data_IF_540701276814
#
_entry.id   IF_540701276814
#
_cell.length_a   1.000
_cell.length_b   1.000
_cell.length_c   1.000
_cell.angle_alpha   90.00
_cell.angle_beta   90.00
_cell.angle_gamma   90.00
#
_symmetry.space_group_name_H-M   'P 1'
#
loop_
_entity.id
_entity.type
_entity.pdbx_description
1 polymer ?
#
# COMPACT_ATOMS: atom_id res chain seq x y z
N UNK A 1 -46.71 14.96 -46.13
CA UNK A 1 -46.11 15.63 -45.22
C UNK A 1 -45.28 14.39 -44.37
N UNK A 2 -43.97 14.16 -44.53
CA UNK A 2 -42.98 13.07 -44.55
C UNK A 2 -42.05 13.37 -43.09
N UNK A 3 -42.63 12.83 -42.06
CA UNK A 3 -42.31 13.05 -40.77
C UNK A 3 -41.13 12.08 -40.53
N UNK A 4 -39.85 12.55 -40.70
CA UNK A 4 -38.52 11.66 -40.62
C UNK A 4 -38.24 11.39 -38.97
N UNK A 5 -38.28 10.54 -38.70
CA UNK A 5 -38.10 10.14 -37.25
C UNK A 5 -36.46 9.94 -37.22
N UNK A 6 -35.24 10.70 -36.59
CA UNK A 6 -34.21 10.95 -36.29
C UNK A 6 -34.44 9.90 -35.19
N UNK A 7 -33.90 8.67 -35.31
CA UNK A 7 -33.88 7.86 -34.23
C UNK A 7 -31.62 8.09 -33.76
N UNK A 8 -32.00 9.11 -32.69
CA UNK A 8 -30.80 9.06 -32.27
C UNK A 8 -29.69 8.01 -31.08
N UNK A 9 -29.16 7.01 -32.20
CA UNK A 9 -28.67 6.08 -31.16
C UNK A 9 -27.50 6.39 -30.12
N UNK A 10 -27.73 6.70 -28.89
CA UNK A 10 -26.75 7.20 -28.41
C UNK A 10 -26.35 5.90 -27.91
N UNK A 11 -24.75 6.23 -28.23
CA UNK A 11 -24.12 5.07 -28.13
C UNK A 11 -23.54 5.11 -26.79
N UNK A 12 -23.68 4.25 -25.38
CA UNK A 12 -23.36 4.01 -24.14
C UNK A 12 -22.07 3.21 -24.04
N UNK A 13 -20.60 4.11 -24.47
CA UNK A 13 -19.70 3.19 -24.40
C UNK A 13 -19.08 3.38 -22.89
N UNK A 14 -19.75 1.96 -22.39
CA UNK A 14 -19.41 1.12 -21.41
C UNK A 14 -17.95 1.57 -21.71
N UNK A 15 -17.30 2.49 -20.71
CA UNK A 15 -15.77 2.17 -20.07
C UNK A 15 -15.46 1.06 -19.36
N UNK A 16 -15.06 -0.26 -19.44
CA UNK A 16 -14.56 -1.42 -18.52
C UNK A 16 -13.57 -0.38 -17.97
N UNK A 17 -13.29 -0.29 -17.19
CA UNK A 17 -11.94 0.04 -16.70
C UNK A 17 -11.68 -1.47 -15.99
N UNK A 18 -10.96 -2.14 -17.35
CA UNK A 18 -10.23 -3.22 -16.86
C UNK A 18 -9.47 -2.61 -15.02
N UNK A 19 -9.73 -3.19 -13.88
CA UNK A 19 -8.80 -3.38 -12.85
C UNK A 19 -7.55 -3.90 -13.04
N UNK A 20 -6.80 -3.00 -13.50
CA UNK A 20 -5.53 -3.62 -13.77
C UNK A 20 -4.54 -3.89 -12.70
N UNK A 21 -4.50 -5.30 -12.20
CA UNK A 21 -3.80 -5.70 -10.86
C UNK A 21 -2.65 -5.42 -10.40
N UNK A 22 -2.50 -4.11 -10.39
CA UNK A 22 -1.18 -3.16 -10.30
C UNK A 22 0.05 -3.94 -9.16
N UNK A 23 0.45 -5.43 -9.11
CA UNK A 23 1.03 -6.10 -8.44
C UNK A 23 2.40 -5.47 -9.03
N UNK A 24 2.52 -5.75 -9.97
CA UNK A 24 3.82 -5.35 -10.66
C UNK A 24 4.38 -3.73 -10.45
N UNK A 25 3.58 -2.75 -10.63
CA UNK A 25 3.87 -1.02 -9.90
C UNK A 25 4.43 -1.54 -8.61
N UNK A 26 3.91 -2.23 -7.53
CA UNK A 26 4.27 -2.36 -6.58
C UNK A 26 5.17 -2.99 -5.96
N UNK A 27 5.94 -4.07 -6.74
CA UNK A 27 7.19 -5.01 -6.84
C UNK A 27 8.40 -3.96 -6.54
N UNK A 28 9.72 -4.18 -5.82
CA UNK A 28 10.60 -3.53 -5.41
C UNK A 28 10.55 -3.00 -3.97
N UNK A 29 11.68 -2.41 -4.18
CA UNK A 29 12.04 -1.81 -2.67
C UNK A 29 11.80 -0.29 -2.37
N UNK A 30 10.95 0.23 -1.17
CA UNK A 30 10.18 1.21 -1.09
C UNK A 30 10.89 1.91 0.17
N UNK A 31 11.86 2.91 0.51
CA UNK A 31 11.98 3.73 1.41
C UNK A 31 11.16 4.96 2.43
N UNK A 32 10.78 4.97 3.62
CA UNK A 32 10.28 5.56 4.05
C UNK A 32 10.65 7.06 4.45
N UNK A 33 9.28 7.62 3.92
CA UNK A 33 9.53 9.43 3.65
C UNK A 33 8.68 9.80 4.65
N UNK A 34 7.33 9.48 5.24
CA UNK A 34 7.00 10.08 6.44
C UNK A 34 6.07 8.86 6.72
N UNK A 35 5.55 8.85 8.51
CA UNK A 35 4.52 8.16 8.89
C UNK A 35 3.55 9.47 9.48
N UNK A 36 2.09 9.31 9.61
CA UNK A 36 1.20 9.99 9.68
C UNK A 36 0.50 9.21 10.34
N UNK A 37 -0.52 9.82 11.91
CA UNK A 37 -1.15 9.76 12.77
C UNK A 37 -2.50 10.47 12.73
N UNK A 38 -3.46 10.60 12.53
CA UNK A 38 -4.45 11.29 12.83
C UNK A 38 -4.07 12.56 12.07
N UNK A 39 -3.44 12.81 11.07
CA UNK A 39 -3.39 13.60 10.24
C UNK A 39 -2.23 14.37 10.78
N UNK A 40 -1.35 14.27 11.46
CA UNK A 40 -0.18 14.42 12.25
C UNK A 40 1.16 13.53 11.83
N UNK A 41 2.11 14.45 11.24
CA UNK A 41 3.57 14.13 11.18
C UNK A 41 4.24 13.58 12.19
N UNK A 42 4.30 12.13 12.22
CA UNK A 42 5.60 11.27 13.46
C UNK A 42 6.84 11.67 12.48
N UNK A 43 7.61 11.66 13.89
CA UNK A 43 8.88 11.13 14.36
C UNK A 43 9.31 9.69 13.00
N UNK A 44 10.04 9.55 12.44
CA UNK A 44 10.21 8.54 11.79
C UNK A 44 11.62 7.61 12.02
N UNK A 45 12.13 6.15 12.01
CA UNK A 45 12.83 6.09 11.81
C UNK A 45 13.63 5.39 10.45
N UNK A 46 14.27 4.56 10.22
CA UNK A 46 15.13 4.26 9.28
C UNK A 46 14.55 3.13 8.94
N UNK A 47 13.41 2.74 7.99
CA UNK A 47 12.65 2.17 7.57
C UNK A 47 11.99 1.34 6.24
N UNK A 48 12.19 0.26 5.56
CA UNK A 48 11.43 0.00 4.17
C UNK A 48 10.52 -1.37 4.24
N UNK A 49 10.67 -1.22 2.81
CA UNK A 49 9.29 -2.05 2.39
C UNK A 49 9.31 -2.59 0.98
N UNK A 50 9.59 -4.25 0.94
CA UNK A 50 10.01 -4.79 0.22
C UNK A 50 8.55 -5.65 -0.57
N UNK A 51 8.04 -5.20 -1.70
CA UNK A 51 7.29 -6.31 -2.04
C UNK A 51 7.48 -7.39 -3.28
N UNK A 52 7.53 -8.12 -3.13
CA UNK A 52 8.35 -9.47 -4.16
C UNK A 52 7.22 -10.70 -4.54
N UNK A 53 7.49 -11.15 -5.16
CA UNK A 53 7.01 -12.46 -6.28
C UNK A 53 8.23 -13.73 -6.23
N UNK A 54 7.43 -14.46 -5.25
CA UNK A 54 8.70 -15.60 -5.76
C UNK A 54 7.24 -17.13 -5.93
N UNK A 55 7.40 -18.01 -6.50
CA UNK A 55 6.85 -18.96 -6.85
C UNK A 55 5.43 -18.49 -7.46
N UNK A 56 4.89 -17.70 -7.97
CA UNK A 56 3.44 -16.70 -7.82
C UNK A 56 2.68 -17.07 -6.49
N UNK A 57 3.71 -16.43 -5.82
CA UNK A 57 3.36 -16.13 -4.20
C UNK A 57 3.57 -14.26 -4.17
N UNK A 58 2.77 -13.39 -3.54
CA UNK A 58 3.14 -12.52 -3.26
C UNK A 58 3.57 -12.06 -2.07
N UNK A 59 4.34 -11.53 -1.68
CA UNK A 59 5.23 -10.89 -0.19
C UNK A 59 5.46 -10.06 -0.23
N UNK A 60 5.91 -9.62 1.03
CA UNK A 60 6.36 -8.53 1.73
C UNK A 60 7.12 -8.75 3.02
N UNK A 61 8.48 -8.07 2.65
CA UNK A 61 9.18 -7.81 3.95
C UNK A 61 10.11 -6.74 4.23
N UNK A 62 10.92 -6.69 4.98
CA UNK A 62 11.26 -4.96 5.27
C UNK A 62 11.53 -5.32 6.23
N UNK A 63 11.92 -3.72 7.10
CA UNK A 63 12.36 -3.30 8.28
C UNK A 63 11.54 -2.14 9.02
N UNK A 64 11.14 -2.53 9.98
CA UNK A 64 10.20 -1.48 10.27
C UNK A 64 10.69 -0.71 11.57
N UNK A 65 11.91 0.03 11.60
CA UNK A 65 13.08 0.55 12.17
C UNK A 65 13.83 -0.05 13.19
N UNK A 66 13.10 -1.17 13.81
CA UNK A 66 14.22 -2.18 14.99
C UNK A 66 14.26 -3.36 14.27
N UNK A 67 12.84 -3.84 14.00
CA UNK A 67 13.02 -5.35 13.83
C UNK A 67 12.53 -5.44 12.38
N UNK A 68 13.11 -6.52 11.78
CA UNK A 68 12.89 -6.85 10.76
C UNK A 68 11.44 -7.83 10.13
N UNK A 69 10.58 -7.60 9.51
CA UNK A 69 9.17 -7.94 9.20
C UNK A 69 9.04 -8.94 7.85
N UNK A 70 7.94 -9.57 8.15
CA UNK A 70 7.55 -10.30 6.55
C UNK A 70 6.02 -10.73 6.82
N UNK A 71 5.38 -10.89 5.58
CA UNK A 71 4.24 -11.13 5.14
C UNK A 71 3.83 -11.71 4.08
N UNK A 72 2.44 -11.92 4.20
CA UNK A 72 1.79 -12.77 2.31
C UNK A 72 0.79 -11.59 2.32
N UNK A 73 1.20 -10.98 0.82
CA UNK A 73 -0.26 -10.05 0.40
C UNK A 73 -0.81 -10.51 -0.56
N UNK A 74 -1.76 -10.27 -0.44
CA UNK A 74 -3.39 -10.91 -0.92
C UNK A 74 -3.91 -9.22 -1.89
N UNK A 75 -3.99 -9.20 -2.60
CA UNK A 75 -4.90 -8.02 -3.75
C UNK A 75 -6.22 -8.41 -3.86
N UNK A 76 -6.89 -7.92 -2.95
CA UNK A 76 -8.38 -7.53 -3.27
C UNK A 76 -8.68 -6.29 -3.94
N UNK A 77 -8.79 -6.19 -5.11
CA UNK A 77 -9.61 -4.67 -6.36
C UNK A 77 -8.45 -3.93 -6.09
N UNK A 78 -8.70 -2.49 -5.94
CA UNK A 78 -7.64 -1.42 -5.45
C UNK A 78 -6.92 -1.38 -4.15
N UNK A 79 -7.39 -2.50 -2.94
CA UNK A 79 -6.35 -2.87 -1.96
C UNK A 79 -5.96 -4.11 -1.88
N UNK A 80 -4.82 -3.97 -0.78
CA UNK A 80 -3.93 -5.18 -0.45
C UNK A 80 -4.06 -5.02 1.05
N UNK A 81 -4.06 -6.68 1.53
CA UNK A 81 -4.25 -7.38 2.74
C UNK A 81 -2.81 -7.90 3.06
N UNK A 82 -2.13 -7.56 4.24
CA UNK A 82 -1.60 -8.32 4.14
C UNK A 82 -1.56 -9.10 5.80
N UNK A 83 -1.18 -10.47 5.33
CA UNK A 83 -1.61 -11.68 6.18
C UNK A 83 -0.81 -12.39 7.11
N UNK A 84 -0.51 -13.15 7.80
CA UNK A 84 0.76 -13.88 8.38
C UNK A 84 1.94 -12.83 8.73
N UNK A 85 1.51 -11.13 9.24
CA UNK A 85 2.27 -10.97 9.54
C UNK A 85 3.45 -11.11 10.63
N UNK A 86 4.80 -11.22 10.40
CA UNK A 86 5.74 -11.86 11.28
C UNK A 86 6.93 -10.82 11.27
N UNK A 87 7.23 -10.43 12.63
CA UNK A 87 8.59 -9.65 12.73
C UNK A 87 9.52 -10.29 13.88
N UNK A 88 10.73 -9.96 13.95
CA UNK A 88 11.74 -10.42 14.86
C UNK A 88 11.56 -9.37 16.44
N UNK A 89 11.88 -9.31 17.72
CA UNK A 89 11.87 -8.87 18.78
C UNK A 89 12.77 -8.61 19.43
N UNK A 90 13.53 -7.75 18.92
CA UNK A 90 14.81 -6.94 19.57
C UNK A 90 14.35 -5.83 20.17
N UNK A 91 14.80 -5.47 21.18
CA UNK A 91 14.97 -3.91 21.78
C UNK A 91 15.60 -2.96 21.33
N UNK A 92 14.56 -1.79 20.99
CA UNK A 92 15.48 -0.05 20.37
C UNK A 92 15.32 0.51 21.48
N UNK A 93 15.65 1.83 21.02
CA UNK A 93 14.97 3.21 22.14
C UNK A 93 13.72 3.12 22.30
N UNK A 94 12.92 3.72 22.97
CA UNK A 94 11.40 3.84 23.69
C UNK A 94 11.03 4.67 22.02
N UNK A 95 11.80 5.98 22.11
CA UNK A 95 11.30 6.13 20.12
C UNK A 95 11.03 5.33 19.44
N UNK A 96 12.31 4.55 18.75
CA UNK A 96 12.30 3.72 17.69
C UNK A 96 11.46 2.49 17.74
N UNK A 97 10.61 1.79 19.14
CA UNK A 97 10.09 1.33 19.39
C UNK A 97 8.28 1.54 19.76
N UNK A 98 8.01 3.27 19.58
CA UNK A 98 6.67 4.02 19.62
C UNK A 98 6.45 3.89 17.81
N UNK A 99 7.84 4.29 16.93
CA UNK A 99 7.18 4.19 16.19
C UNK A 99 7.14 2.89 15.08
N UNK A 100 8.15 1.88 15.02
CA UNK A 100 8.01 0.22 14.67
C UNK A 100 6.56 -0.03 15.17
N UNK A 101 5.79 0.60 16.45
CA UNK A 101 4.54 -0.11 17.10
C UNK A 101 3.42 0.66 15.48
N UNK A 102 3.54 1.84 15.24
CA UNK A 102 2.95 2.90 14.59
C UNK A 102 2.49 1.94 12.92
N UNK A 103 4.38 1.80 12.49
CA UNK A 103 4.71 0.97 11.52
C UNK A 103 3.88 -0.35 11.05
N UNK A 104 4.36 -1.20 12.11
CA UNK A 104 3.36 -2.40 11.78
C UNK A 104 2.18 -2.38 11.93
N UNK A 105 1.34 -1.66 12.77
CA UNK A 105 0.21 -1.35 13.00
C UNK A 105 -0.76 -1.09 10.94
N UNK A 106 0.10 -0.20 11.11
CA UNK A 106 -0.49 0.75 9.19
C UNK A 106 -0.66 -0.29 8.33
N UNK A 107 0.41 -1.42 8.64
CA UNK A 107 0.53 -2.33 7.04
C UNK A 107 0.03 -3.76 7.59
N UNK A 108 -0.85 -3.41 8.94
CA UNK A 108 -1.74 -4.64 9.24
C UNK A 108 -3.00 -5.05 8.67
N UNK A 109 -3.41 -5.80 8.36
CA UNK A 109 -5.12 -5.57 7.97
C UNK A 109 -5.37 -5.23 5.89
N UNK A 110 -6.56 -5.15 5.51
CA UNK A 110 -6.87 -4.53 4.88
C UNK A 110 -6.52 -3.24 4.34
N UNK A 111 -6.03 -3.01 3.39
CA UNK A 111 -4.90 -1.48 3.15
C UNK A 111 -5.47 -0.90 2.28
N UNK A 112 -5.74 -0.18 1.59
CA UNK A 112 -5.45 1.47 0.47
C UNK A 112 -4.26 1.36 0.23
N UNK A 113 -4.37 1.62 -0.95
CA UNK A 113 -2.86 2.23 -1.71
C UNK A 113 -3.22 2.97 -2.64
N UNK A 114 -1.74 3.95 -3.00
CA UNK A 114 -1.69 4.48 -4.01
C UNK A 114 -0.43 4.91 -5.13
N UNK A 115 0.15 4.44 -6.05
CA UNK A 115 1.15 4.63 -6.41
C UNK A 115 1.31 5.61 -7.71
N UNK A 116 1.87 6.96 -7.43
CA UNK A 116 2.03 7.78 -8.37
C UNK A 116 3.99 8.55 -8.01
N UNK A 117 3.99 8.95 -9.27
CA UNK A 117 5.34 9.35 -9.82
C UNK A 117 6.61 8.53 -8.82
N UNK A 118 6.36 7.17 -8.08
CA UNK A 118 7.59 6.74 -7.80
C UNK A 118 7.60 7.03 -6.26
N UNK A 119 6.42 7.32 -5.93
CA UNK A 119 5.93 7.23 -5.00
C UNK A 119 4.53 6.57 -4.34
N UNK A 120 4.76 5.53 -2.95
CA UNK A 120 3.75 4.59 -2.90
C UNK A 120 3.29 5.28 -1.28
N UNK A 121 1.94 4.98 -1.20
CA UNK A 121 0.98 5.65 -0.16
C UNK A 121 0.42 4.33 0.45
N UNK A 122 0.54 4.01 1.78
CA UNK A 122 -0.62 2.95 2.14
C UNK A 122 -1.56 3.58 3.29
N UNK A 123 -2.57 3.38 3.43
CA UNK A 123 -3.46 3.76 4.04
C UNK A 123 -4.14 3.15 4.80
N UNK A 124 -4.03 2.78 6.38
CA UNK A 124 -5.16 1.87 7.23
C UNK A 124 -5.94 2.92 7.72
N UNK A 125 -7.28 2.55 7.26
CA UNK A 125 -8.22 4.04 7.14
C UNK A 125 -9.06 3.76 8.70
N UNK A 126 -8.69 2.44 9.45
CA UNK A 126 -9.20 1.81 10.44
C UNK A 126 -8.82 2.72 11.71
N UNK A 127 -7.60 2.57 11.04
CA UNK A 127 -6.56 2.82 12.18
C UNK A 127 -6.12 4.94 12.27
N UNK A 128 -6.70 5.15 11.55
CA UNK A 128 -6.27 6.85 10.61
C UNK A 128 -4.94 6.83 10.60
N UNK A 129 -3.84 5.65 10.30
CA UNK A 129 -2.65 5.79 9.69
C UNK A 129 -1.91 5.43 7.95
N UNK A 130 -1.46 6.12 7.98
CA UNK A 130 -0.80 6.29 6.72
C UNK A 130 0.98 5.96 6.76
N UNK A 131 1.01 6.01 5.72
CA UNK A 131 3.08 5.58 5.49
C UNK A 131 3.20 6.20 3.99
N UNK A 132 3.84 6.51 3.90
CA UNK A 132 4.39 7.60 2.49
C UNK A 132 5.91 7.09 2.60
N UNK A 133 6.51 6.77 0.88
CA UNK A 133 7.21 5.94 0.73
C UNK A 133 7.85 6.38 -0.55
N UNK A 134 9.15 6.25 -1.23
CA UNK A 134 9.83 6.35 -2.37
C UNK A 134 10.06 5.71 -2.93
N UNK A 135 10.60 4.96 -3.94
CA UNK A 135 10.66 3.75 -4.64
C UNK A 135 12.47 4.51 -4.78
N UNK A 136 13.15 2.98 -4.32
CA UNK A 136 14.39 2.63 -4.06
C UNK A 136 15.19 2.75 -5.42
N UNK A 137 15.83 3.25 -6.23
CA UNK A 137 16.87 2.44 -7.35
C UNK A 137 17.70 1.33 -6.81
#
# INVERSE_FOLDING_TARGET
>A
MKNRFYFFAVLVIFFVLAGCDNKNELLGNWQIESLIKDGVYQQIAVSDINFLMEENHFFVAGNSGVNRFHGIVKMKGKKIIIENLASTRMMGSEEAMEYEDLFLQTITGTLDYEIKDNKLKIINADKKLELNFFKKN
#
